data_IF_652420292061
#
_entry.id   IF_652420292061
#
_cell.length_a   1.000
_cell.length_b   1.000
_cell.length_c   1.000
_cell.angle_alpha   90.00
_cell.angle_beta   90.00
_cell.angle_gamma   90.00
#
_symmetry.space_group_name_H-M   'P 1'
#
loop_
_entity.id
_entity.type
_entity.pdbx_description
1 polymer ?
#
# COMPACT_ATOMS: atom_id res chain seq x y z
N UNK A 1 -26.47 -0.84 0.51
CA UNK A 1 -25.73 -1.16 -0.25
C UNK A 1 -24.82 -1.84 0.17
N UNK A 2 -24.30 -3.27 -0.24
CA UNK A 2 -23.97 -4.19 -0.39
C UNK A 2 -22.40 -4.04 -1.71
N UNK A 3 -22.47 -3.49 -2.23
CA UNK A 3 -21.39 -3.27 -3.14
C UNK A 3 -20.02 -2.73 -2.87
N UNK A 4 -19.09 -4.23 -2.89
CA UNK A 4 -17.61 -4.18 -2.95
C UNK A 4 -17.25 -2.19 -3.07
N UNK A 5 -16.93 -1.84 -1.58
CA UNK A 5 -16.49 -0.41 -1.61
C UNK A 5 -14.75 -0.43 -1.38
N UNK A 6 -14.35 0.57 -2.20
CA UNK A 6 -13.00 1.21 -2.02
C UNK A 6 -12.63 2.95 -1.19
N UNK A 7 -12.56 3.44 -0.28
CA UNK A 7 -12.16 4.21 0.08
C UNK A 7 -11.02 5.05 -0.03
N UNK A 8 -10.86 6.11 -0.65
CA UNK A 8 -9.97 6.81 -1.16
C UNK A 8 -9.66 8.40 -0.38
N UNK A 9 -8.40 8.22 0.61
CA UNK A 9 -8.11 9.57 1.10
C UNK A 9 -6.82 10.40 1.56
N UNK A 10 -6.29 11.02 1.58
CA UNK A 10 -4.67 11.70 1.78
C UNK A 10 -4.39 11.05 2.72
N UNK A 11 -4.48 11.44 3.71
CA UNK A 11 -3.94 11.07 5.39
C UNK A 11 -4.42 9.66 5.80
N UNK A 12 -3.66 8.78 6.00
CA UNK A 12 -3.60 7.91 6.83
C UNK A 12 -3.62 7.41 7.99
N UNK A 13 -4.81 7.04 8.69
CA UNK A 13 -5.39 7.21 10.15
C UNK A 13 -4.82 5.80 10.65
N UNK A 14 -3.04 5.61 10.72
CA UNK A 14 -2.55 4.72 11.59
C UNK A 14 -1.35 5.10 12.19
N UNK A 15 -0.97 4.84 13.06
CA UNK A 15 0.86 4.76 13.52
C UNK A 15 1.41 4.22 12.32
N UNK A 16 2.24 4.90 11.63
CA UNK A 16 2.83 4.71 10.40
C UNK A 16 4.49 4.21 11.28
N UNK A 17 5.00 4.40 12.88
CA UNK A 17 6.52 3.97 13.24
C UNK A 17 7.16 5.54 12.45
N UNK A 18 6.78 6.13 11.66
CA UNK A 18 7.48 7.54 11.73
C UNK A 18 6.83 8.39 12.25
N UNK A 19 6.99 9.39 13.51
CA UNK A 19 6.29 9.72 14.42
C UNK A 19 6.06 11.45 13.80
N UNK A 20 6.82 11.71 12.97
CA UNK A 20 6.55 13.05 12.05
C UNK A 20 5.64 13.47 11.07
N UNK A 21 5.10 12.07 10.87
CA UNK A 21 4.40 11.96 9.86
C UNK A 21 3.51 10.97 10.05
N UNK A 22 3.09 10.73 11.44
CA UNK A 22 1.80 9.85 12.10
C UNK A 22 0.69 10.95 12.19
N UNK A 23 -0.49 10.72 12.23
CA UNK A 23 -1.46 11.44 12.83
C UNK A 23 -2.01 11.15 14.11
N UNK A 24 -2.84 12.16 14.34
CA UNK A 24 -3.18 11.29 16.08
C UNK A 24 -4.66 11.20 15.79
N UNK A 25 -4.55 9.68 16.17
CA UNK A 25 -5.09 8.37 16.04
C UNK A 25 -6.11 8.97 17.37
N UNK A 26 -6.18 9.80 18.30
CA UNK A 26 -7.26 10.41 18.76
C UNK A 26 -8.42 11.49 18.50
N UNK A 27 -7.58 11.75 17.17
CA UNK A 27 -8.38 13.07 16.23
C UNK A 27 -10.02 12.75 15.95
N UNK A 28 -10.92 13.89 16.30
CA UNK A 28 -12.15 13.24 16.31
C UNK A 28 -12.53 12.47 14.75
N UNK A 29 -11.66 13.18 14.05
CA UNK A 29 -12.39 11.97 12.46
C UNK A 29 -11.58 11.12 12.33
N UNK A 30 -10.75 10.74 12.68
CA UNK A 30 -10.08 9.18 12.51
C UNK A 30 -11.31 8.53 13.64
N UNK A 31 -11.67 8.81 14.87
CA UNK A 31 -12.85 7.82 15.49
C UNK A 31 -14.01 7.98 14.77
N UNK A 32 -14.26 9.03 14.05
CA UNK A 32 -15.88 8.92 13.12
C UNK A 32 -15.81 7.80 12.00
N UNK A 33 -14.49 8.36 11.50
CA UNK A 33 -13.99 7.21 10.28
C UNK A 33 -13.66 5.18 10.65
N UNK A 34 -13.40 5.55 11.67
CA UNK A 34 -13.64 4.00 12.91
C UNK A 34 -14.50 3.78 12.68
N UNK A 35 -15.55 4.39 13.21
CA UNK A 35 -16.70 3.85 13.69
C UNK A 35 -17.67 3.61 12.62
N UNK A 36 -17.32 4.57 11.27
CA UNK A 36 -18.34 3.93 10.03
C UNK A 36 -17.73 2.77 9.32
N UNK A 37 -16.29 2.56 9.44
CA UNK A 37 -15.75 1.66 8.69
C UNK A 37 -16.11 0.00 9.85
N UNK A 38 -16.71 0.11 10.60
CA UNK A 38 -16.50 -1.05 11.00
C UNK A 38 -18.26 -1.33 11.09
N UNK A 39 -18.80 -0.07 10.39
CA UNK A 39 -20.57 -0.48 10.33
C UNK A 39 -20.41 -0.80 9.03
N UNK A 40 -19.32 -1.09 7.69
CA UNK A 40 -19.59 -0.86 6.78
C UNK A 40 -18.60 -2.37 6.21
N UNK A 41 -19.13 -3.40 6.54
CA UNK A 41 -18.51 -4.55 6.25
C UNK A 41 -17.65 -4.70 4.27
N UNK A 42 -18.73 -3.97 4.00
CA UNK A 42 -18.18 -3.98 2.12
C UNK A 42 -17.29 -3.28 1.75
N UNK A 43 -16.64 -2.17 2.81
CA UNK A 43 -15.70 -1.52 2.38
C UNK A 43 -14.49 -2.30 2.23
N UNK A 44 -13.99 -2.94 1.31
CA UNK A 44 -13.09 -4.05 0.97
C UNK A 44 -11.42 -3.60 1.21
N UNK A 45 -10.95 -2.05 1.07
CA UNK A 45 -9.80 -1.63 0.93
C UNK A 45 -9.86 -0.02 1.12
N UNK A 46 -8.97 0.87 1.92
CA UNK A 46 -8.83 1.95 1.84
C UNK A 46 -7.81 2.37 1.77
N UNK A 47 -7.56 3.32 0.80
CA UNK A 47 -6.00 3.60 -0.31
C UNK A 47 -5.56 4.93 0.21
N UNK A 48 -4.62 5.27 0.63
CA UNK A 48 -4.00 6.46 1.13
C UNK A 48 -2.81 6.55 0.49
N UNK A 49 -2.15 8.21 0.42
CA UNK A 49 -1.10 8.78 0.59
C UNK A 49 -0.31 9.33 2.05
N UNK A 50 -0.09 10.26 1.73
CA UNK A 50 0.52 11.49 2.56
C UNK A 50 2.13 10.74 2.92
N UNK A 51 2.51 9.30 3.44
CA UNK A 51 3.58 9.11 4.40
C UNK A 51 4.57 8.59 3.06
N UNK A 52 4.46 8.88 1.72
CA UNK A 52 5.27 8.74 0.77
C UNK A 52 6.06 6.81 1.09
N UNK A 53 5.79 6.01 1.23
CA UNK A 53 5.92 4.82 1.57
C UNK A 53 4.84 3.89 1.56
N UNK A 54 5.08 2.13 0.85
CA UNK A 54 4.21 1.44 0.51
C UNK A 54 4.66 0.68 2.05
N UNK A 55 2.97 0.80 2.39
CA UNK A 55 2.45 0.62 3.13
C UNK A 55 1.27 -0.29 3.73
N UNK A 56 1.20 -1.63 4.51
CA UNK A 56 -0.16 -2.32 4.49
C UNK A 56 -0.69 -2.72 6.04
N UNK A 57 -1.52 -2.56 6.28
CA UNK A 57 -1.91 -2.76 7.52
C UNK A 57 -3.41 -3.25 7.38
N UNK A 58 -3.60 -3.76 8.38
CA UNK A 58 -5.17 -3.97 8.87
C UNK A 58 -5.63 -2.75 9.64
N UNK A 59 -6.76 -2.38 9.46
CA UNK A 59 -7.72 -0.93 10.27
C UNK A 59 -9.35 -1.59 10.17
N UNK A 60 -9.74 -1.54 11.59
CA UNK A 60 -10.98 -1.62 11.51
C UNK A 60 -11.98 -2.40 10.81
N UNK A 61 -10.96 -3.75 10.16
CA UNK A 61 -12.15 -4.91 9.42
C UNK A 61 -11.88 -4.80 8.26
N UNK A 62 -11.23 -3.63 7.28
CA UNK A 62 -10.81 -3.92 6.13
C UNK A 62 -8.90 -3.89 6.09
N UNK A 63 -8.46 -3.45 5.09
CA UNK A 63 -7.24 -3.39 4.82
C UNK A 63 -7.14 -1.83 4.18
N UNK A 64 -6.01 -1.82 5.20
CA UNK A 64 -5.22 -0.12 4.38
C UNK A 64 -4.30 -0.25 3.68
N UNK A 65 -4.08 0.02 2.51
CA UNK A 65 -3.02 0.40 1.74
C UNK A 65 -2.47 2.00 1.56
N UNK A 66 -1.11 2.00 2.09
CA UNK A 66 -0.60 3.45 1.60
C UNK A 66 0.04 3.51 0.44
N UNK A 67 0.08 4.13 -0.72
CA UNK A 67 0.13 4.16 -1.96
C UNK A 67 2.32 5.00 -2.00
N UNK A 68 2.84 4.46 -2.30
CA UNK A 68 4.15 5.05 -2.57
C UNK A 68 4.14 6.46 -3.36
N UNK A 69 5.41 7.34 -3.10
CA UNK A 69 5.06 8.60 -3.50
C UNK A 69 5.61 8.45 -4.92
N UNK A 70 4.99 9.16 -5.99
CA UNK A 70 5.29 9.89 -7.32
C UNK A 70 6.21 11.37 -7.48
N UNK A 71 7.10 11.44 -5.65
CA UNK A 71 8.11 12.67 -5.56
C UNK A 71 9.06 11.95 -4.83
N UNK A 72 10.33 12.20 -4.52
CA UNK A 72 10.99 11.85 -3.37
C UNK A 72 10.34 10.90 -2.05
N UNK A 73 11.18 10.20 -1.51
CA UNK A 73 10.16 9.18 -0.52
C UNK A 73 10.85 9.99 0.97
N UNK A 74 9.99 9.38 1.75
CA UNK A 74 10.37 9.48 3.15
C UNK A 74 11.17 8.58 3.84
N UNK A 75 12.28 8.94 4.10
CA UNK A 75 13.34 8.22 4.91
C UNK A 75 12.51 7.29 6.18
N UNK A 76 12.88 5.69 5.82
CA UNK A 76 12.49 4.72 7.41
C UNK A 76 13.22 5.10 8.56
N UNK A 77 12.80 5.76 9.38
CA UNK A 77 13.37 5.28 10.86
C UNK A 77 12.29 5.78 12.16
N UNK A 78 12.33 4.84 12.46
CA UNK A 78 11.66 4.39 13.79
C UNK A 78 11.67 4.67 15.24
N UNK A 79 12.72 5.74 15.39
CA UNK A 79 13.39 6.25 16.74
C UNK A 79 12.65 7.69 16.86
N UNK A 80 12.19 7.68 17.99
CA UNK A 80 11.30 8.62 18.41
C UNK A 80 12.22 10.02 18.12
N UNK A 81 11.22 10.85 18.01
CA UNK A 81 11.68 12.42 17.02
C UNK A 81 11.58 13.41 18.12
N UNK A 82 12.73 13.98 18.62
CA UNK A 82 12.69 15.11 19.50
C UNK A 82 12.79 16.22 18.46
N UNK A 83 11.45 17.01 18.73
CA UNK A 83 11.27 18.47 17.88
C UNK A 83 12.21 19.24 18.90
N UNK A 84 12.96 19.74 19.25
CA UNK A 84 13.84 20.59 19.91
C UNK A 84 15.29 19.87 19.93
N UNK A 85 15.78 18.38 19.88
CA UNK A 85 17.38 18.17 19.78
C UNK A 85 17.37 17.53 18.46
N UNK A 86 17.82 17.99 16.98
CA UNK A 86 17.86 17.46 16.02
C UNK A 86 19.09 16.57 16.15
N UNK A 87 18.81 15.16 15.47
CA UNK A 87 19.84 14.19 15.69
C UNK A 87 20.70 13.52 13.84
N UNK A 88 20.17 14.74 13.42
CA UNK A 88 21.13 14.46 11.87
C UNK A 88 20.09 13.52 10.94
N UNK A 89 19.35 12.63 11.84
CA UNK A 89 18.40 11.54 10.65
C UNK A 89 18.07 12.17 9.40
N UNK A 90 17.97 11.50 8.44
CA UNK A 90 17.37 11.17 7.42
C UNK A 90 16.00 11.77 7.53
N UNK A 91 14.96 12.49 7.02
CA UNK A 91 14.26 12.42 6.64
C UNK A 91 13.25 12.27 5.14
N UNK A 92 14.11 12.65 4.24
CA UNK A 92 13.55 12.61 2.81
C UNK A 92 14.67 12.03 2.21
N UNK A 93 14.73 11.01 1.19
CA UNK A 93 15.58 10.29 0.53
C UNK A 93 15.16 10.36 -0.95
N UNK A 94 16.04 10.40 -1.62
CA UNK A 94 16.08 10.46 -3.12
C UNK A 94 16.00 8.73 -3.74
N UNK A 95 15.35 7.57 -3.01
CA UNK A 95 14.93 6.57 -3.52
C UNK A 95 13.93 6.74 -5.23
N UNK A 96 14.27 5.63 -5.73
CA UNK A 96 12.74 5.87 -7.02
C UNK A 96 11.94 5.87 -6.25
N UNK A 97 10.50 7.02 -7.92
CA UNK A 97 9.66 7.31 -7.12
C UNK A 97 8.02 5.72 -7.05
N UNK A 98 7.29 5.65 -7.20
CA UNK A 98 6.52 4.43 -6.61
C UNK A 98 5.24 4.66 -6.99
N UNK A 99 4.36 4.01 -7.56
CA UNK A 99 2.76 3.92 -7.77
C UNK A 99 2.37 2.43 -7.06
N UNK A 100 0.84 2.79 -7.19
CA UNK A 100 0.22 1.24 -6.45
C UNK A 100 -0.72 1.00 -7.86
N UNK A 101 -0.97 -0.31 -8.40
CA UNK A 101 -1.35 -0.50 -9.68
C UNK A 101 -2.90 -1.77 -8.43
N UNK A 102 -4.04 -1.22 -8.30
CA UNK A 102 -5.30 -2.02 -7.67
C UNK A 102 -5.74 -3.07 -8.94
N UNK A 103 -5.57 -4.06 -8.87
CA UNK A 103 -6.13 -4.99 -10.25
C UNK A 103 -7.81 -6.15 -9.14
N UNK A 104 -9.08 -5.40 -10.14
CA UNK A 104 -10.24 -5.78 -9.19
C UNK A 104 -10.03 -7.57 -10.22
N UNK A 105 -9.98 -8.78 -9.46
CA UNK A 105 -10.73 -10.17 -9.91
C UNK A 105 -12.36 -10.09 -10.56
N UNK A 106 -13.10 -9.55 -9.58
CA UNK A 106 -14.61 -9.45 -10.00
C UNK A 106 -15.11 -9.93 -8.24
N UNK A 107 -13.93 -10.74 -7.12
CA UNK A 107 -14.22 -10.80 -5.95
C UNK A 107 -13.13 -10.18 -5.09
N UNK A 108 -11.77 -9.97 -5.43
CA UNK A 108 -10.97 -9.40 -4.38
C UNK A 108 -10.49 -8.30 -5.02
N UNK A 109 -9.61 -7.76 -4.50
CA UNK A 109 -9.12 -6.58 -5.03
C UNK A 109 -7.63 -6.53 -4.38
N UNK A 110 -6.53 -6.83 -5.63
CA UNK A 110 -5.31 -7.10 -5.52
C UNK A 110 -4.30 -5.99 -5.38
N UNK A 111 -3.54 -5.59 -4.86
CA UNK A 111 -2.45 -4.80 -4.58
C UNK A 111 -0.91 -4.49 -5.05
N UNK A 112 -0.76 -4.54 -6.12
CA UNK A 112 0.57 -4.31 -6.50
C UNK A 112 1.25 -2.82 -6.23
N UNK A 113 3.03 -3.02 -5.72
CA UNK A 113 3.31 -1.43 -5.73
C UNK A 113 4.57 -1.84 -6.55
N UNK A 114 4.91 -0.50 -7.12
CA UNK A 114 5.31 -0.61 -8.45
C UNK A 114 6.67 0.58 -8.60
N UNK A 115 7.88 0.12 -8.61
CA UNK A 115 8.67 1.07 -8.84
C UNK A 115 8.63 1.70 -10.43
N UNK A 116 8.62 3.00 -9.92
CA UNK A 116 8.47 3.69 -11.20
C UNK A 116 9.78 4.31 -12.30
N UNK A 117 9.73 4.23 -13.26
CA UNK A 117 11.45 4.30 -14.09
C UNK A 117 10.96 3.25 -15.22
N UNK A 118 12.48 3.43 -15.91
CA UNK A 118 12.77 2.26 -16.88
C UNK A 118 12.96 0.96 -16.15
N UNK A 119 12.66 0.25 -16.56
CA UNK A 119 13.65 -1.50 -16.12
C UNK A 119 13.60 -2.19 -17.21
N UNK A 120 14.95 -3.03 -17.11
CA UNK A 120 15.41 -3.78 -18.04
C UNK A 120 14.31 -5.09 -18.13
N UNK A 121 13.66 -5.84 -19.45
CA UNK A 121 13.14 -6.77 -19.39
C UNK A 121 14.23 -7.92 -19.36
N UNK A 122 14.16 -8.73 -18.50
CA UNK A 122 15.25 -9.79 -18.31
C UNK A 122 14.45 -10.79 -19.31
N UNK A 123 13.12 -11.34 -19.43
CA UNK A 123 12.52 -12.48 -20.31
C UNK A 123 11.10 -11.78 -20.94
N UNK A 124 10.59 -12.55 -21.76
CA UNK A 124 9.50 -12.38 -22.35
C UNK A 124 8.75 -13.88 -22.53
N UNK A 125 7.33 -14.07 -22.71
CA UNK A 125 6.93 -14.87 -22.86
C UNK A 125 7.18 -15.20 -24.53
N UNK A 126 7.69 -16.06 -25.17
CA UNK A 126 7.95 -16.55 -26.15
C UNK A 126 8.23 -17.85 -26.67
N UNK A 127 8.45 -18.44 -27.90
CA UNK A 127 8.50 -19.67 -28.35
C UNK A 127 9.41 -20.62 -26.91
N UNK A 128 10.80 -19.77 -27.20
CA UNK A 128 11.67 -20.51 -25.95
C UNK A 128 10.96 -20.63 -24.30
N UNK A 129 9.82 -19.55 -23.91
CA UNK A 129 9.40 -19.91 -22.53
C UNK A 129 8.43 -20.92 -22.45
N UNK A 130 7.70 -20.90 -24.30
CA UNK A 130 6.41 -21.43 -24.06
C UNK A 130 6.24 -23.55 -23.35
N UNK A 131 6.89 -23.88 -23.15
CA UNK A 131 7.03 -24.96 -22.70
C UNK A 131 7.33 -25.09 -20.98
N UNK A 132 7.87 -24.14 -20.68
CA UNK A 132 7.41 -23.55 -19.01
C UNK A 132 6.64 -23.55 -19.04
N UNK A 133 6.04 -22.11 -19.53
CA UNK A 133 4.39 -22.44 -19.07
C UNK A 133 3.38 -23.06 -19.16
N UNK A 134 3.58 -23.92 -20.23
CA UNK A 134 2.75 -25.23 -20.93
C UNK A 134 2.91 -25.74 -19.62
N UNK A 135 4.23 -26.53 -18.87
CA UNK A 135 4.28 -27.17 -17.11
C UNK A 135 3.39 -27.00 -16.76
N UNK A 136 3.84 -25.39 -15.81
CA UNK A 136 3.15 -24.39 -14.89
C UNK A 136 1.98 -24.54 -14.84
N UNK A 137 1.50 -24.43 -15.99
CA UNK A 137 -0.28 -24.37 -15.90
C UNK A 137 -1.01 -26.18 -15.95
N UNK A 138 -0.70 -27.20 -16.91
CA UNK A 138 -0.63 -28.24 -16.47
C UNK A 138 -0.96 -28.80 -15.16
N UNK A 139 0.66 -28.41 -13.70
CA UNK A 139 0.51 -28.55 -12.78
C UNK A 139 -1.07 -28.01 -11.53
N UNK A 140 -1.11 -26.99 -12.41
CA UNK A 140 -2.27 -26.36 -11.14
C UNK A 140 -3.46 -26.76 -11.55
N UNK A 141 -3.94 -27.86 -13.04
CA UNK A 141 -5.17 -28.07 -13.47
C UNK A 141 -5.08 -29.49 -12.25
N UNK A 142 -4.11 -30.62 -12.52
CA UNK A 142 -4.29 -31.56 -11.60
C UNK A 142 -3.83 -31.00 -10.10
N UNK A 143 -4.03 -29.90 -9.84
CA UNK A 143 -4.05 -29.82 -8.13
C UNK A 143 -5.13 -29.66 -7.17
N UNK A 144 -6.58 -29.45 -8.44
CA UNK A 144 -7.76 -29.22 -8.54
C UNK A 144 -8.83 -30.39 -8.23
#
# INVERSE_FOLDING_TARGET
DNRPTVLVLHHPPIESGNGWMTEDLHAPWVQRLAEVVRRHPQIIRMITGHLHRAIVTGWHGTTLAVCPSSAPQVAIDFREIDGENPDGRDMIVAEPPGFALHYWTGRDLITHFCAGGEHPVLARYNARMQPTIQHILAERTEAQ
#
